data_IF_924375203888
#
_entry.id   IF_924375203888
#
_cell.length_a   1.000
_cell.length_b   1.000
_cell.length_c   1.000
_cell.angle_alpha   90.00
_cell.angle_beta   90.00
_cell.angle_gamma   90.00
#
_symmetry.space_group_name_H-M   'P 1'
#
loop_
_entity.id
_entity.type
_entity.pdbx_description
1 polymer ?
#
# COMPACT_ATOMS: atom_id res chain seq x y z
N UNK A 1 -7.36 -5.96 15.66
CA UNK A 1 -5.94 -5.49 14.87
C UNK A 1 -4.67 -5.98 15.34
N UNK A 2 -3.79 -6.63 14.88
CA UNK A 2 -2.81 -7.63 15.01
C UNK A 2 -1.37 -6.58 14.18
N UNK A 3 -0.66 -6.20 14.85
CA UNK A 3 0.79 -5.41 13.78
C UNK A 3 1.40 -6.05 14.30
N UNK A 4 2.77 -6.81 12.97
CA UNK A 4 3.69 -7.47 13.33
C UNK A 4 4.50 -6.43 12.27
N UNK A 5 6.15 -6.96 12.55
CA UNK A 5 7.05 -6.52 12.02
C UNK A 5 8.32 -8.37 12.30
N UNK A 6 9.31 -7.77 11.13
CA UNK A 6 10.26 -8.71 11.37
C UNK A 6 11.28 -7.79 10.31
N UNK A 7 12.36 -8.31 10.99
CA UNK A 7 14.02 -7.61 10.11
C UNK A 7 14.86 -8.82 10.25
N UNK A 8 15.56 -8.80 8.94
CA UNK A 8 16.86 -9.75 8.82
C UNK A 8 18.16 -8.71 8.26
N UNK A 9 18.88 -9.09 9.13
CA UNK A 9 20.60 -8.31 8.52
C UNK A 9 21.63 -9.54 8.13
N UNK A 10 22.50 -9.32 7.34
CA UNK A 10 23.26 -9.81 7.35
C UNK A 10 24.69 -9.64 6.65
N UNK A 11 26.24 -9.79 7.37
CA UNK A 11 27.33 -9.27 6.94
C UNK A 11 28.66 -10.11 5.92
N UNK A 12 28.69 -9.93 4.81
CA UNK A 12 30.23 -10.97 4.84
C UNK A 12 30.74 -10.37 3.52
N UNK A 13 32.19 -10.63 3.91
CA UNK A 13 33.17 -10.61 3.27
C UNK A 13 32.80 -8.63 2.44
N UNK A 14 32.53 -7.90 3.25
CA UNK A 14 32.39 -6.46 2.86
C UNK A 14 31.04 -6.22 2.37
N UNK A 15 30.23 -7.33 2.10
CA UNK A 15 28.68 -6.88 1.89
C UNK A 15 28.12 -7.09 3.16
N UNK A 16 26.44 -6.12 2.91
CA UNK A 16 25.97 -6.19 4.06
C UNK A 16 24.79 -5.98 3.20
N UNK A 17 23.60 -6.63 4.09
CA UNK A 17 22.44 -6.71 3.86
C UNK A 17 21.44 -6.27 5.03
N UNK A 18 20.34 -5.34 4.48
CA UNK A 18 19.04 -5.75 5.89
C UNK A 18 17.71 -5.62 5.01
N UNK A 19 16.78 -5.91 5.75
CA UNK A 19 15.31 -6.04 5.24
C UNK A 19 14.71 -5.81 6.80
N UNK A 20 13.54 -5.23 6.30
CA UNK A 20 12.56 -4.97 6.94
C UNK A 20 11.44 -4.95 6.63
N UNK A 21 10.26 -6.36 6.96
CA UNK A 21 9.01 -6.22 6.53
C UNK A 21 7.80 -5.96 8.03
N UNK A 22 7.22 -5.14 7.85
CA UNK A 22 5.63 -5.07 8.60
C UNK A 22 4.58 -5.49 7.78
N UNK A 23 3.80 -5.75 8.81
CA UNK A 23 2.32 -6.03 8.51
C UNK A 23 1.15 -5.56 9.48
N UNK A 24 0.09 -5.87 9.47
CA UNK A 24 -1.19 -5.40 10.10
C UNK A 24 -1.72 -6.94 9.91
N UNK A 25 -2.69 -7.92 10.36
CA UNK A 25 -3.78 -8.61 10.37
C UNK A 25 -4.66 -8.56 11.09
N UNK A 26 -6.14 -8.68 10.80
CA UNK A 26 -7.15 -8.78 11.42
C UNK A 26 -7.46 -7.37 11.60
N UNK A 27 -6.92 -6.39 10.45
CA UNK A 27 -7.72 -5.18 9.90
C UNK A 27 -9.15 -4.61 8.86
N UNK A 28 -9.55 -4.49 9.44
CA UNK A 28 -11.00 -3.59 8.48
C UNK A 28 -11.05 -3.00 8.58
N UNK A 29 -11.46 -2.01 7.07
CA UNK A 29 -11.67 -0.81 6.52
C UNK A 29 -13.22 -1.03 5.85
N UNK A 30 -13.52 0.25 6.00
CA UNK A 30 -14.78 0.66 5.85
C UNK A 30 -14.88 1.46 4.43
N UNK A 31 -14.74 1.35 3.06
CA UNK A 31 -15.25 1.83 1.83
C UNK A 31 -16.88 2.95 2.00
N UNK A 32 -16.42 3.97 2.88
CA UNK A 32 -17.62 4.61 3.03
C UNK A 32 -17.50 5.92 2.76
N UNK A 33 -18.44 6.73 2.08
CA UNK A 33 -18.79 8.29 2.24
C UNK A 33 -18.39 8.34 0.60
N UNK A 34 -18.51 9.70 0.43
CA UNK A 34 -18.31 10.53 -0.84
C UNK A 34 -16.66 9.79 -1.61
N UNK A 35 -16.30 9.87 -0.96
CA UNK A 35 -15.06 9.20 -1.37
C UNK A 35 -14.77 7.98 -2.19
N UNK A 36 -15.75 7.00 -1.47
CA UNK A 36 -15.96 5.64 -2.19
C UNK A 36 -17.02 5.41 -2.94
N UNK A 37 -17.78 6.69 -2.68
CA UNK A 37 -19.28 5.69 -3.77
C UNK A 37 -19.13 6.71 -4.52
N UNK A 38 -19.51 6.18 -5.83
CA UNK A 38 -19.89 6.63 -7.16
C UNK A 38 -20.66 7.65 -7.43
N UNK A 39 -20.31 8.41 -8.15
CA UNK A 39 -21.19 9.98 -8.14
C UNK A 39 -22.69 10.33 -6.78
N UNK A 40 -21.60 10.35 -5.60
CA UNK A 40 -22.15 10.82 -4.63
C UNK A 40 -22.47 12.03 -4.52
N UNK A 41 -23.59 12.76 -4.30
CA UNK A 41 -23.73 14.16 -4.51
C UNK A 41 -23.84 14.29 -6.04
N UNK A 42 -23.87 13.45 -7.20
CA UNK A 42 -24.17 13.96 -8.71
C UNK A 42 -22.44 14.30 -8.84
N UNK A 43 -21.62 14.31 -8.06
CA UNK A 43 -20.32 15.25 -8.28
C UNK A 43 -19.24 14.32 -8.64
N UNK A 44 -19.27 13.63 -7.80
CA UNK A 44 -18.30 12.54 -7.51
C UNK A 44 -17.61 11.41 -8.45
N UNK A 45 -16.58 11.41 -9.55
CA UNK A 45 -16.06 10.58 -10.58
C UNK A 45 -16.12 9.01 -10.02
N UNK A 46 -16.74 8.09 -11.09
CA UNK A 46 -16.65 6.73 -10.99
C UNK A 46 -15.36 6.34 -10.34
N UNK A 47 -15.26 4.72 -9.61
CA UNK A 47 -14.14 4.30 -9.63
C UNK A 47 -14.15 2.90 -10.18
N UNK A 48 -12.45 2.36 -9.51
CA UNK A 48 -12.53 1.28 -10.81
C UNK A 48 -13.65 0.17 -10.26
N UNK A 49 -13.78 0.26 -9.13
CA UNK A 49 -15.13 -0.79 -8.55
C UNK A 49 -16.11 -1.08 -9.67
N UNK A 50 -16.55 0.36 -10.33
CA UNK A 50 -17.72 -0.20 -10.85
C UNK A 50 -17.74 -0.82 -11.96
N UNK A 51 -16.84 -1.58 -12.61
CA UNK A 51 -16.63 -2.33 -13.80
C UNK A 51 -17.12 -3.29 -13.55
N UNK A 52 -17.04 -4.05 -12.77
CA UNK A 52 -18.34 -5.53 -12.27
C UNK A 52 -19.40 -5.28 -11.72
N UNK A 53 -20.14 -3.72 -12.02
CA UNK A 53 -21.24 -3.29 -11.28
C UNK A 53 -22.59 -4.44 -11.86
N UNK A 54 -23.50 -4.58 -10.86
CA UNK A 54 -24.94 -5.07 -11.76
C UNK A 54 -25.27 -4.22 -13.01
N UNK A 55 -25.67 -5.03 -13.96
CA UNK A 55 -26.45 -4.24 -14.53
C UNK A 55 -27.11 -5.79 -15.52
N UNK A 56 -28.39 -5.46 -16.53
CA UNK A 56 -29.27 -6.70 -16.81
C UNK A 56 -28.63 -7.68 -17.72
N UNK A 57 -27.87 -7.19 -18.35
CA UNK A 57 -26.65 -7.70 -19.60
C UNK A 57 -25.52 -8.17 -19.00
N UNK A 58 -24.97 -7.55 -18.64
CA UNK A 58 -24.50 -8.53 -17.28
C UNK A 58 -24.78 -9.83 -16.65
N UNK A 59 -25.78 -9.72 -15.39
CA UNK A 59 -26.49 -10.76 -15.08
C UNK A 59 -27.07 -11.61 -15.80
N UNK A 60 -27.76 -11.32 -17.37
CA UNK A 60 -28.15 -12.06 -18.20
C UNK A 60 -27.02 -13.23 -19.02
N UNK A 61 -25.60 -12.78 -19.13
CA UNK A 61 -24.59 -12.81 -19.45
C UNK A 61 -23.59 -13.93 -18.67
N UNK A 62 -24.19 -13.84 -17.47
CA UNK A 62 -23.97 -14.83 -16.35
C UNK A 62 -22.22 -13.92 -15.64
N UNK A 63 -21.89 -13.11 -16.26
CA UNK A 63 -21.00 -12.14 -15.78
C UNK A 63 -20.69 -12.55 -14.44
N UNK A 64 -19.14 -11.97 -13.92
CA UNK A 64 -18.62 -11.69 -12.51
C UNK A 64 -19.62 -10.06 -11.83
N UNK A 65 -20.28 -10.56 -10.93
CA UNK A 65 -20.34 -9.12 -10.42
C UNK A 65 -19.88 -9.45 -9.05
N UNK A 66 -19.46 -8.19 -8.74
CA UNK A 66 -19.05 -7.27 -7.27
C UNK A 66 -19.53 -6.39 -6.92
N UNK A 67 -20.64 -5.71 -7.68
CA UNK A 67 -20.49 -4.10 -7.23
C UNK A 67 -21.94 -3.97 -7.37
N UNK A 68 -22.98 -3.33 -6.67
CA UNK A 68 -24.35 -3.19 -7.06
C UNK A 68 -24.56 -2.41 -7.99
N UNK A 69 -25.86 -2.30 -8.36
CA UNK A 69 -26.78 -1.27 -9.44
C UNK A 69 -25.93 0.28 -9.12
N UNK A 70 -25.54 1.07 -10.11
CA UNK A 70 -25.28 2.07 -10.04
C UNK A 70 -26.04 3.05 -9.54
N UNK A 71 -26.27 4.12 -8.56
CA UNK A 71 -27.32 5.27 -8.38
C UNK A 71 -26.70 6.67 -8.34
N UNK A 72 -27.39 7.42 -9.08
CA UNK A 72 -26.99 8.60 -9.23
C UNK A 72 -27.29 9.54 -7.46
N UNK A 73 -26.65 10.24 -7.04
CA UNK A 73 -26.53 11.17 -5.67
C UNK A 73 -26.66 10.07 -4.69
N UNK A 74 -25.93 8.88 -4.71
CA UNK A 74 -26.12 7.57 -3.61
C UNK A 74 -26.04 8.17 -2.36
N UNK A 75 -27.12 7.84 -1.35
CA UNK A 75 -27.58 8.34 -0.11
C UNK A 75 -27.67 6.73 0.61
N UNK A 76 -27.04 6.72 1.96
CA UNK A 76 -26.95 5.85 3.04
C UNK A 76 -28.08 5.34 3.90
N UNK A 77 -28.79 6.32 3.88
CA UNK A 77 -30.81 6.72 4.53
C UNK A 77 -31.49 5.89 3.54
N UNK A 78 -31.61 6.31 2.24
CA UNK A 78 -32.49 6.14 1.20
C UNK A 78 -32.17 5.02 0.17
N UNK A 79 -30.74 4.98 -0.12
CA UNK A 79 -30.35 4.19 -1.18
C UNK A 79 -29.99 2.94 -0.16
N UNK A 80 -30.83 1.55 0.05
CA UNK A 80 -30.03 0.74 0.47
C UNK A 80 -29.09 -0.25 0.26
N UNK A 81 -28.18 -0.30 -0.89
CA UNK A 81 -26.86 -0.40 -1.12
C UNK A 81 -26.06 0.23 -0.90
N UNK A 82 -26.30 0.85 -0.43
CA UNK A 82 -25.24 2.68 0.33
C UNK A 82 -24.93 2.19 1.73
N UNK A 83 -26.15 1.19 2.45
CA UNK A 83 -25.80 1.21 3.61
C UNK A 83 -24.67 0.44 4.45
N UNK A 84 -24.62 1.37 5.37
CA UNK A 84 -23.31 0.31 5.98
C UNK A 84 -23.39 -1.52 6.22
N UNK A 85 -22.56 -2.09 5.34
CA UNK A 85 -22.91 -3.38 5.19
C UNK A 85 -21.12 -4.13 4.84
N UNK A 86 -21.37 -5.29 5.41
CA UNK A 86 -20.01 -6.32 4.66
C UNK A 86 -19.77 -6.06 3.26
N UNK A 87 -20.48 -5.66 2.21
CA UNK A 87 -19.99 -5.07 0.87
C UNK A 87 -19.08 -3.92 0.75
N UNK A 88 -19.52 -2.88 2.07
CA UNK A 88 -18.40 -1.76 2.27
C UNK A 88 -17.23 -2.06 3.35
N UNK A 89 -17.03 -3.33 3.75
CA UNK A 89 -16.09 -3.53 5.02
C UNK A 89 -15.25 -4.36 4.44
N UNK A 90 -14.17 -4.35 4.45
CA UNK A 90 -12.97 -4.92 3.31
C UNK A 90 -12.13 -5.67 4.55
N UNK A 91 -11.32 -6.58 4.54
CA UNK A 91 -10.22 -7.34 5.22
C UNK A 91 -9.50 -5.90 4.18
N UNK A 92 -8.33 -5.76 5.33
CA UNK A 92 -7.19 -4.24 5.29
C UNK A 92 -6.23 -4.99 5.81
N UNK A 93 -6.09 -5.80 5.90
CA UNK A 93 -4.52 -7.00 6.32
C UNK A 93 -3.96 -6.98 4.98
N UNK A 94 -2.52 -6.52 5.53
CA UNK A 94 -1.15 -6.17 4.69
C UNK A 94 0.37 -6.97 4.99
N UNK A 95 1.26 -6.95 3.81
CA UNK A 95 2.13 -7.05 4.40
C UNK A 95 3.21 -6.42 3.72
N UNK A 96 4.14 -5.57 4.14
CA UNK A 96 5.14 -4.46 2.95
C UNK A 96 6.39 -4.78 3.51
N UNK A 97 6.78 -4.64 2.01
CA UNK A 97 8.08 -4.70 2.72
C UNK A 97 8.81 -3.37 3.08
N UNK A 98 9.06 -2.89 3.91
CA UNK A 98 9.35 -1.51 4.50
C UNK A 98 10.76 -0.91 3.72
N UNK A 99 11.64 -1.74 3.96
CA UNK A 99 12.95 -1.47 3.93
C UNK A 99 13.96 -2.62 3.69
N UNK A 100 14.99 -2.30 2.16
CA UNK A 100 15.87 -3.26 1.94
C UNK A 100 17.21 -2.43 2.10
N UNK A 101 17.76 -2.83 2.41
CA UNK A 101 19.06 -1.99 1.89
C UNK A 101 20.87 -3.16 1.89
N UNK A 102 20.75 -3.08 0.58
CA UNK A 102 22.37 -3.77 -0.10
C UNK A 102 23.62 -2.91 0.08
N UNK A 103 24.79 -3.35 0.72
CA UNK A 103 26.12 -2.44 0.54
C UNK A 103 27.32 -3.36 0.88
N UNK A 104 28.18 -2.64 -0.39
CA UNK A 104 29.64 -3.34 -0.18
C UNK A 104 30.48 -2.08 -0.07
N UNK A 105 31.51 -2.40 1.12
CA UNK A 105 32.58 -1.83 1.36
C UNK A 105 33.85 -2.20 1.39
N UNK A 106 34.40 -1.64 0.59
CA UNK A 106 35.38 -1.36 0.03
C UNK A 106 37.03 -0.87 1.04
N UNK A 107 37.63 -1.72 1.42
CA UNK A 107 38.99 -1.50 2.63
C UNK A 107 39.83 -1.75 2.49
N UNK A 108 40.39 -2.22 0.53
CA UNK A 108 41.77 -2.56 0.31
C UNK A 108 42.54 -1.72 -0.92
N UNK A 109 43.66 -1.84 -1.57
CA UNK A 109 43.94 -1.50 -2.93
C UNK A 109 44.09 -0.19 -3.11
N UNK A 110 43.04 0.34 -3.71
CA UNK A 110 42.59 1.55 -4.36
C UNK A 110 42.13 2.56 -3.00
N UNK A 111 41.31 1.75 -2.22
CA UNK A 111 40.49 3.02 -1.05
C UNK A 111 42.28 3.60 -0.67
N UNK A 112 42.84 2.55 -0.28
CA UNK A 112 44.18 2.84 0.70
C UNK A 112 45.31 4.28 -0.14
N UNK A 113 45.59 4.40 -1.46
CA UNK A 113 45.99 4.90 -2.87
C UNK A 113 45.44 6.21 -2.65
N UNK A 114 43.99 6.26 -2.15
CA UNK A 114 43.24 7.54 -1.68
C UNK A 114 43.23 8.33 -0.32
N UNK A 115 44.33 7.55 0.64
CA UNK A 115 44.25 7.59 2.10
C UNK A 115 42.87 7.32 2.56
N UNK A 116 41.93 7.05 1.97
CA UNK A 116 41.01 6.36 2.81
C UNK A 116 40.86 5.39 3.82
N UNK A 117 39.95 5.40 4.83
CA UNK A 117 40.21 3.66 5.38
C UNK A 117 38.81 3.02 4.82
N UNK A 118 38.08 3.51 4.25
CA UNK A 118 36.71 2.41 3.65
C UNK A 118 36.05 3.45 2.69
N UNK A 119 35.10 2.63 1.83
CA UNK A 119 34.34 3.42 1.09
C UNK A 119 33.40 2.27 1.15
N UNK A 120 32.01 2.77 1.51
CA UNK A 120 31.00 1.95 1.32
C UNK A 120 29.97 2.81 0.54
N UNK A 121 29.77 1.50 -0.48
CA UNK A 121 28.55 1.87 -1.33
C UNK A 121 27.26 1.42 -1.11
N UNK A 122 26.07 1.94 -1.27
CA UNK A 122 25.05 1.14 -1.00
C UNK A 122 23.66 1.57 -2.04
N UNK A 123 22.77 0.93 -1.74
CA UNK A 123 21.04 1.24 -2.34
C UNK A 123 20.42 0.80 -1.19
N UNK A 124 19.22 1.92 -1.51
CA UNK A 124 18.38 1.35 -0.39
C UNK A 124 17.28 1.78 -0.77
N UNK A 125 16.16 0.93 -0.27
CA UNK A 125 14.64 1.36 -1.20
C UNK A 125 13.61 1.24 0.10
N UNK A 126 12.67 1.67 0.13
CA UNK A 126 11.39 2.21 0.96
C UNK A 126 10.09 1.73 0.51
N UNK A 127 8.82 1.26 1.05
CA UNK A 127 7.91 0.80 0.61
C UNK A 127 7.79 -0.18 -0.47
N UNK A 128 8.82 -1.17 -1.17
CA UNK A 128 9.16 -1.61 -2.10
C UNK A 128 7.96 -2.52 -2.73
N UNK A 129 7.44 -3.16 -1.95
CA UNK A 129 6.32 -4.09 -2.43
C UNK A 129 4.88 -3.90 -1.25
N UNK A 130 4.09 -4.24 -1.33
CA UNK A 130 2.63 -4.04 -0.16
C UNK A 130 2.19 -5.07 -1.16
N UNK A 131 1.59 -6.44 -0.22
CA UNK A 131 0.63 -7.68 -0.41
C UNK A 131 -0.83 -7.17 0.53
N UNK A 132 -1.41 -7.05 -0.05
CA UNK A 132 -2.70 -6.19 0.27
C UNK A 132 -4.39 -7.20 -0.23
N UNK A 133 -4.95 -6.90 0.08
CA UNK A 133 -6.47 -7.11 -0.97
C UNK A 133 -7.20 -6.10 -0.99
N UNK A 134 -7.18 -4.99 -0.23
CA UNK A 134 -7.44 -3.32 -0.58
C UNK A 134 -6.96 -2.98 -1.59
N UNK A 135 -7.76 -2.69 -3.08
CA UNK A 135 -7.67 -1.73 -4.00
C UNK A 135 -8.17 -0.74 -3.87
N UNK A 136 -7.28 -0.13 -4.57
CA UNK A 136 -7.39 1.54 -5.04
C UNK A 136 -7.20 2.44 -3.86
N UNK A 137 -6.28 1.86 -2.92
CA UNK A 137 -5.63 2.98 -1.59
C UNK A 137 -4.80 2.40 -0.91
N UNK A 138 -3.96 2.77 -0.37
CA UNK A 138 -2.96 2.32 1.03
C UNK A 138 -3.42 1.62 2.36
N UNK A 139 -3.39 0.36 2.26
CA UNK A 139 -3.48 -0.16 3.75
C UNK A 139 -3.30 0.30 5.02
N UNK A 140 -2.23 1.36 5.11
CA UNK A 140 -1.82 1.94 5.94
C UNK A 140 -2.12 3.79 6.37
N UNK A 141 -3.23 3.38 4.87
CA UNK A 141 -3.68 5.60 5.12
C UNK A 141 -4.24 5.56 6.14
N UNK A 142 -4.25 6.56 7.21
CA UNK A 142 -4.81 6.90 8.44
C UNK A 142 -6.68 6.46 8.66
N UNK A 143 -7.22 5.88 8.82
CA UNK A 143 -8.48 6.32 8.74
C UNK A 143 -9.13 7.17 9.90
N UNK A 144 -9.53 8.25 9.87
CA UNK A 144 -10.61 8.84 10.69
C UNK A 144 -12.27 7.82 11.11
N UNK A 145 -12.17 7.61 12.48
CA UNK A 145 -13.35 7.24 12.38
C UNK A 145 -14.19 5.85 11.81
N UNK A 146 -12.98 4.97 11.54
CA UNK A 146 -12.70 4.28 10.63
C UNK A 146 -13.46 4.24 9.30
N UNK A 147 -13.22 5.32 8.78
CA UNK A 147 -14.04 5.61 7.49
C UNK A 147 -12.57 5.91 6.54
N UNK A 148 -12.10 5.59 5.33
CA UNK A 148 -11.26 5.47 4.91
C UNK A 148 -11.45 7.23 3.89
N UNK A 149 -10.25 8.03 4.53
CA UNK A 149 -10.47 9.27 4.03
C UNK A 149 -9.20 9.56 2.51
N UNK A 150 -10.13 9.67 1.39
CA UNK A 150 -8.77 9.67 0.40
C UNK A 150 -7.89 10.81 0.56
N UNK A 151 -8.03 11.19 0.91
CA UNK A 151 -7.23 12.82 1.32
C UNK A 151 -5.96 12.48 1.74
N UNK A 152 -5.38 11.33 2.35
CA UNK A 152 -3.90 10.47 2.02
C UNK A 152 -3.61 9.82 0.85
N UNK A 153 -2.13 10.77 0.85
CA UNK A 153 -1.62 10.00 -0.23
C UNK A 153 -0.60 9.28 0.15
N UNK A 154 -0.84 8.47 -0.95
CA UNK A 154 -0.25 6.63 -0.55
C UNK A 154 1.00 6.74 -0.41
N UNK A 155 1.79 6.12 0.19
CA UNK A 155 3.36 5.74 0.72
C UNK A 155 3.83 5.39 -0.67
N UNK A 156 5.03 6.60 -0.75
CA UNK A 156 5.36 6.74 -2.22
C UNK A 156 6.91 5.34 -1.80
N UNK A 157 7.12 4.83 -3.10
CA UNK A 157 8.46 3.96 -3.21
C UNK A 157 9.16 4.39 -3.09
N UNK A 158 10.47 4.80 -2.42
CA UNK A 158 12.15 5.37 -2.33
C UNK A 158 12.73 4.63 -2.80
N UNK A 159 13.70 4.86 -3.99
CA UNK A 159 14.96 4.15 -4.00
C UNK A 159 16.51 5.08 -4.08
N UNK A 160 16.93 4.99 -3.31
CA UNK A 160 18.13 5.79 -3.06
C UNK A 160 19.40 4.83 -3.19
N UNK A 161 20.62 5.85 -3.87
CA UNK A 161 22.08 5.34 -4.01
C UNK A 161 22.95 6.39 -3.16
N UNK A 162 23.62 5.54 -2.17
CA UNK A 162 24.42 6.44 -1.04
C UNK A 162 26.04 5.90 -1.28
N UNK A 163 26.92 6.77 -0.66
CA UNK A 163 28.57 6.59 -0.86
C UNK A 163 28.55 6.95 0.30
N UNK A 164 29.11 6.29 1.78
CA UNK A 164 29.96 7.03 2.66
C UNK A 164 31.71 6.37 2.46
N UNK A 165 32.23 7.85 2.82
CA UNK A 165 33.54 8.20 2.82
C UNK A 165 33.87 7.80 4.44
N UNK A 166 35.16 6.90 5.03
CA UNK A 166 35.94 7.31 6.17
C UNK A 166 37.41 7.46 5.90
N UNK A 167 37.67 7.82 6.75
CA UNK A 167 39.23 8.90 6.18
C UNK A 167 39.77 8.13 7.00
#
# INVERSE_FOLDING_TARGET
EIIYGFSFGAQYKGFDFSILFQGADNVSIKYFGRSMWPFAKGEESAKSLIKERWTQERYEAGEKITFPRLSLNPNGETDHNYRPSTLWIRDASYLRLKNLEVGYTFTGGFVKRLNLNSVRLYFNGSNLFTWTDVVDLDPEAPSRSGNVEINTYPLQKVYNIGLNINF
#
